data_IF_727358341975
#
_entry.id   IF_727358341975
#
_cell.length_a   1.000
_cell.length_b   1.000
_cell.length_c   1.000
_cell.angle_alpha   90.00
_cell.angle_beta   90.00
_cell.angle_gamma   90.00
#
_symmetry.space_group_name_H-M   'P 1'
#
loop_
_entity.id
_entity.type
_entity.pdbx_description
1 polymer ?
#
# COMPACT_ATOMS: atom_id res chain seq x y z
N UNK A 1 16.35 -7.44 19.75
CA UNK A 1 16.33 -7.36 18.13
C UNK A 1 15.93 -7.49 16.98
N UNK A 2 15.54 -6.43 16.12
CA UNK A 2 15.20 -5.92 15.13
C UNK A 2 13.89 -4.72 15.47
N UNK A 3 13.79 -4.29 16.17
CA UNK A 3 12.93 -3.72 17.54
C UNK A 3 12.22 -2.40 16.32
N UNK A 4 13.81 -1.99 15.91
CA UNK A 4 13.33 -0.49 14.99
C UNK A 4 12.42 -0.94 13.40
N UNK A 5 12.71 -2.21 13.32
CA UNK A 5 12.22 -2.54 11.98
C UNK A 5 11.15 -3.20 12.12
N UNK A 6 10.70 -3.58 13.06
CA UNK A 6 9.18 -4.25 13.55
C UNK A 6 8.50 -2.64 13.92
N UNK A 7 8.97 -2.53 14.33
CA UNK A 7 7.76 -0.61 14.56
C UNK A 7 7.90 -0.09 12.75
N UNK A 8 8.81 -0.19 11.81
CA UNK A 8 8.44 0.35 10.85
C UNK A 8 7.41 -0.52 9.84
N UNK A 9 7.68 -1.68 10.37
CA UNK A 9 6.88 -2.82 9.33
C UNK A 9 5.22 -2.53 9.86
N UNK A 10 4.92 -2.20 11.33
CA UNK A 10 3.69 -2.33 11.83
C UNK A 10 2.79 -0.78 11.51
N UNK A 11 3.95 0.43 11.17
CA UNK A 11 3.32 1.34 10.71
C UNK A 11 3.13 1.01 9.16
N UNK A 12 3.77 0.69 8.13
CA UNK A 12 3.73 -0.18 7.03
C UNK A 12 2.38 -0.65 6.78
N UNK A 13 1.71 -2.02 7.70
CA UNK A 13 0.62 -2.55 7.56
C UNK A 13 -0.69 -1.43 7.71
N UNK A 14 -0.14 -0.50 8.86
CA UNK A 14 -1.14 0.62 9.23
C UNK A 14 -1.49 1.23 7.85
N UNK A 15 -0.64 1.95 7.28
CA UNK A 15 -0.83 2.55 6.20
C UNK A 15 -1.25 1.85 5.00
N UNK A 16 -0.77 1.00 4.71
CA UNK A 16 -1.35 0.43 3.30
C UNK A 16 -2.79 -0.67 3.67
N UNK A 17 -3.33 -0.78 4.71
CA UNK A 17 -4.95 -1.13 5.03
C UNK A 17 -5.51 0.36 4.74
N UNK A 18 -4.97 1.43 4.68
CA UNK A 18 -5.90 2.68 4.88
C UNK A 18 -5.24 3.37 3.29
N UNK A 19 -4.99 3.03 2.40
CA UNK A 19 -4.35 3.71 1.13
C UNK A 19 -5.77 3.89 0.89
N UNK A 20 -6.65 3.71 0.42
CA UNK A 20 -7.85 3.97 -0.24
C UNK A 20 -8.67 5.21 0.65
N UNK A 21 -8.52 5.12 2.31
CA UNK A 21 -8.95 6.12 3.00
C UNK A 21 -7.95 7.60 2.86
N UNK A 22 -7.07 7.28 2.95
CA UNK A 22 -6.19 8.12 3.11
C UNK A 22 -5.96 8.75 1.76
N UNK A 23 -5.48 7.68 0.66
CA UNK A 23 -5.66 8.04 -0.91
C UNK A 23 -4.46 9.32 -1.34
N UNK A 24 -4.86 9.51 -2.35
CA UNK A 24 -3.48 10.57 -3.53
C UNK A 24 -4.73 10.78 -4.45
N UNK A 25 -3.62 12.32 -4.72
CA UNK A 25 -4.07 12.79 -5.77
C UNK A 25 -4.16 11.84 -7.17
N UNK A 26 -5.55 11.66 -7.55
CA UNK A 26 -5.27 10.87 -9.10
C UNK A 26 -6.50 11.53 -10.18
N UNK A 27 -6.60 11.68 -11.65
CA UNK A 27 -7.37 12.25 -12.18
C UNK A 27 -8.17 10.77 -12.65
N UNK A 28 -9.69 11.09 -13.09
CA UNK A 28 -10.33 10.40 -13.91
C UNK A 28 -11.30 11.24 -15.10
N UNK A 29 -11.55 10.61 -16.20
CA UNK A 29 -12.39 11.25 -17.25
C UNK A 29 -11.88 11.91 -18.14
N UNK A 30 -12.40 12.99 -19.05
CA UNK A 30 -11.11 13.47 -20.24
C UNK A 30 -11.19 15.00 -19.36
N UNK A 31 -11.85 15.41 -18.54
CA UNK A 31 -11.53 16.70 -17.61
C UNK A 31 -10.78 16.55 -17.02
N UNK A 32 -9.73 15.42 -16.38
CA UNK A 32 -8.78 14.86 -15.28
C UNK A 32 -9.38 15.26 -13.96
N UNK A 33 -10.60 15.02 -13.97
CA UNK A 33 -10.81 15.63 -12.65
C UNK A 33 -10.57 15.07 -11.36
N UNK A 34 -9.79 15.62 -10.45
CA UNK A 34 -9.01 14.63 -9.56
C UNK A 34 -9.94 13.93 -7.80
N UNK A 35 -10.05 13.30 -8.26
CA UNK A 35 -10.94 11.85 -7.08
C UNK A 35 -9.96 11.39 -6.18
N UNK A 36 -9.31 12.24 -5.09
CA UNK A 36 -8.39 11.37 -4.34
C UNK A 36 -8.76 10.62 -3.34
N UNK A 37 -9.69 9.75 -3.00
CA UNK A 37 -10.23 8.56 -2.43
C UNK A 37 -11.36 8.38 -2.73
N UNK A 38 -11.31 6.88 -1.54
CA UNK A 38 -12.66 5.59 -2.21
C UNK A 38 -13.76 6.91 -1.64
N UNK A 39 -14.13 7.25 -0.64
CA UNK A 39 -15.09 8.17 -0.41
C UNK A 39 -15.06 8.94 -1.09
N UNK A 40 -14.30 9.31 -1.84
CA UNK A 40 -14.97 10.41 -2.76
C UNK A 40 -15.41 9.77 -4.10
N UNK A 41 -14.51 9.14 -4.68
CA UNK A 41 -15.62 8.15 -5.63
C UNK A 41 -16.65 7.72 -5.78
N UNK A 42 -17.16 7.66 -4.15
CA UNK A 42 -18.37 6.94 -3.92
C UNK A 42 -19.73 8.25 -3.69
N UNK A 43 -18.90 9.04 -3.41
CA UNK A 43 -19.66 10.93 -3.38
C UNK A 43 -20.19 11.46 -4.63
N UNK A 44 -19.11 11.19 -5.80
CA UNK A 44 -19.64 11.40 -7.68
C UNK A 44 -20.79 11.46 -7.86
N UNK A 45 -21.93 12.27 -8.28
CA UNK A 45 -23.22 12.01 -8.93
C UNK A 45 -22.88 10.51 -9.80
N UNK A 46 -24.24 10.36 -9.34
CA UNK A 46 -24.11 8.91 -10.72
C UNK A 46 -24.23 9.03 -11.81
N UNK A 47 -24.48 10.08 -12.30
CA UNK A 47 -24.64 11.19 -13.96
C UNK A 47 -22.56 10.72 -14.49
N UNK A 48 -22.22 11.37 -13.65
CA UNK A 48 -21.06 11.27 -13.46
C UNK A 48 -20.01 9.81 -14.22
N UNK A 49 -19.72 10.44 -15.89
CA UNK A 49 -19.27 9.23 -16.59
C UNK A 49 -17.94 8.59 -16.29
N UNK A 50 -17.40 8.86 -15.13
CA UNK A 50 -16.27 8.51 -15.14
C UNK A 50 -16.12 7.75 -13.40
N UNK A 51 -17.53 7.75 -12.59
CA UNK A 51 -17.70 7.69 -11.97
C UNK A 51 -17.31 6.13 -11.42
N UNK A 52 -17.65 5.15 -12.78
CA UNK A 52 -17.43 3.74 -12.19
C UNK A 52 -15.64 3.20 -12.16
N UNK A 53 -15.47 4.08 -13.12
CA UNK A 53 -13.59 4.17 -12.99
C UNK A 53 -13.21 4.54 -12.04
N UNK A 54 -13.47 5.69 -11.15
CA UNK A 54 -12.78 5.90 -10.39
C UNK A 54 -12.95 5.08 -8.87
N UNK A 55 -14.19 4.60 -8.57
CA UNK A 55 -14.91 3.65 -7.51
C UNK A 55 -13.96 2.35 -7.88
N UNK A 56 -13.70 1.48 -9.08
CA UNK A 56 -13.03 0.33 -9.24
C UNK A 56 -11.63 0.65 -8.81
N UNK A 57 -10.92 1.60 -9.61
CA UNK A 57 -9.90 2.25 -8.86
C UNK A 57 -9.26 2.28 -7.90
N UNK A 58 -10.15 2.46 -6.74
CA UNK A 58 -9.77 3.06 -5.15
C UNK A 58 -10.13 1.25 -4.67
N UNK A 59 -11.35 1.17 -5.19
CA UNK A 59 -11.66 -0.93 -4.98
C UNK A 59 -10.35 -1.70 -4.99
N UNK A 60 -9.53 -1.16 -6.33
CA UNK A 60 -8.18 -2.02 -6.54
C UNK A 60 -6.93 -1.73 -5.51
N UNK A 61 -7.15 -0.28 -5.47
CA UNK A 61 -6.38 0.09 -3.99
C UNK A 61 -6.27 -0.21 -3.19
N UNK A 62 -7.06 -0.29 -2.39
CA UNK A 62 -8.21 -1.08 -1.08
C UNK A 62 -7.80 -2.33 -0.81
N UNK A 63 -8.19 -3.46 -1.94
CA UNK A 63 -8.05 -4.97 -1.85
C UNK A 63 -6.43 -5.25 -1.98
N UNK A 64 -5.61 -4.25 -2.81
CA UNK A 64 -4.21 -4.40 -2.63
C UNK A 64 -3.30 -3.76 -1.78
N UNK A 65 -3.93 -2.59 -1.16
CA UNK A 65 -3.33 -2.56 0.37
C UNK A 65 -3.79 -3.38 1.30
N UNK A 66 -4.85 -4.27 1.50
CA UNK A 66 -4.95 -5.14 2.04
C UNK A 66 -4.17 -6.57 2.14
N UNK A 67 -3.77 -6.70 0.78
CA UNK A 67 -3.18 -8.11 0.40
C UNK A 67 -1.56 -7.61 0.44
N UNK A 68 -1.15 -6.62 0.68
CA UNK A 68 0.20 -5.84 1.07
C UNK A 68 0.35 -6.15 3.15
N UNK A 69 -0.48 -5.28 3.38
CA UNK A 69 -0.61 -5.30 4.79
C UNK A 69 -0.61 -7.27 5.86
N UNK A 70 -1.48 -8.12 4.63
CA UNK A 70 -0.99 -9.44 4.87
C UNK A 70 0.18 -10.07 4.44
N UNK A 71 0.59 -9.65 3.89
CA UNK A 71 2.36 -10.16 3.01
C UNK A 71 2.95 -8.72 4.51
N UNK A 72 2.53 -8.00 4.84
CA UNK A 72 3.38 -7.12 6.36
C UNK A 72 3.37 -8.03 7.66
N UNK A 73 2.25 -8.44 8.27
CA UNK A 73 2.20 -9.29 8.65
C UNK A 73 2.79 -10.55 9.25
N UNK A 74 3.05 -10.93 7.42
CA UNK A 74 3.53 -12.16 7.67
C UNK A 74 5.38 -12.02 8.54
N UNK A 75 5.56 -10.72 7.40
CA UNK A 75 7.15 -10.04 7.70
C UNK A 75 7.14 -10.31 9.18
N UNK A 76 6.39 -9.16 9.99
CA UNK A 76 6.47 -9.11 11.17
C UNK A 76 6.45 -10.46 12.38
N UNK A 77 6.11 -11.28 11.86
CA UNK A 77 5.80 -12.70 12.58
C UNK A 77 7.23 -12.76 12.79
N UNK A 78 7.67 -13.51 11.14
CA UNK A 78 9.13 -13.91 11.02
C UNK A 78 10.15 -12.99 12.12
N UNK A 79 10.15 -11.58 11.88
CA UNK A 79 10.80 -10.89 12.67
C UNK A 79 10.87 -10.97 13.99
N UNK A 80 9.48 -11.24 14.40
CA UNK A 80 9.54 -11.30 15.66
C UNK A 80 10.18 -12.80 16.48
N UNK A 81 10.24 -13.58 15.49
CA UNK A 81 10.94 -15.05 15.68
C UNK A 81 12.21 -15.14 15.16
N UNK A 82 12.97 -13.81 15.17
CA UNK A 82 14.54 -13.55 14.56
C UNK A 82 14.69 -14.42 13.06
N UNK A 83 13.19 -14.69 11.81
CA UNK A 83 13.56 -15.51 11.34
C UNK A 83 13.97 -14.45 10.01
N UNK A 84 15.15 -13.91 9.53
CA UNK A 84 15.41 -12.21 9.30
C UNK A 84 15.41 -12.67 7.72
N UNK A 85 15.15 -14.14 6.79
CA UNK A 85 15.46 -14.32 5.63
C UNK A 85 13.71 -14.24 4.72
N UNK A 86 13.14 -14.66 6.06
CA UNK A 86 11.71 -14.80 5.80
C UNK A 86 10.83 -13.94 5.97
N UNK A 87 11.42 -12.56 6.83
CA UNK A 87 10.76 -11.34 6.48
C UNK A 87 11.42 -10.14 6.00
N UNK A 88 12.17 -10.81 5.01
CA UNK A 88 12.87 -10.45 3.64
C UNK A 88 11.89 -10.73 2.10
N UNK A 89 11.76 -12.29 2.32
CA UNK A 89 10.61 -12.57 1.75
C UNK A 89 9.75 -11.87 1.41
N UNK A 90 9.02 -12.06 2.53
CA UNK A 90 7.60 -11.30 2.92
C UNK A 90 7.54 -9.89 2.40
N UNK A 91 8.28 -9.14 2.96
CA UNK A 91 8.82 -7.59 2.62
C UNK A 91 9.23 -7.36 0.86
N UNK A 92 9.15 -7.96 0.28
CA UNK A 92 9.69 -8.03 -1.26
C UNK A 92 8.31 -8.27 -1.60
N UNK A 93 7.12 -9.42 -0.84
CA UNK A 93 6.43 -9.26 -1.69
C UNK A 93 5.08 -8.15 -1.47
N UNK A 94 5.59 -7.33 -0.36
CA UNK A 94 4.76 -6.01 0.04
C UNK A 94 4.97 -5.47 -1.33
N UNK A 95 6.31 -5.27 -1.50
CA UNK A 95 6.68 -4.14 -2.45
C UNK A 95 6.00 -4.49 -3.45
N UNK A 96 6.10 -5.66 -4.13
CA UNK A 96 5.47 -6.43 -5.21
C UNK A 96 3.89 -5.66 -5.57
N UNK A 97 3.28 -5.71 -4.60
CA UNK A 97 1.82 -5.52 -4.45
C UNK A 97 1.71 -3.83 -4.79
N UNK A 98 2.78 -2.84 -3.97
CA UNK A 98 2.90 -1.60 -4.10
C UNK A 98 3.33 -1.55 -5.21
N UNK A 99 3.81 -2.20 -6.13
CA UNK A 99 4.37 -1.93 -7.19
C UNK A 99 3.60 -0.90 -8.57
N UNK A 100 2.26 -1.36 -8.71
CA UNK A 100 1.13 -0.57 -9.62
C UNK A 100 1.27 0.54 -9.09
N UNK A 101 1.10 1.55 -7.68
CA UNK A 101 0.93 2.67 -7.34
C UNK A 101 2.41 3.06 -6.33
N UNK A 102 3.70 3.02 -7.38
CA UNK A 102 4.96 3.51 -7.21
C UNK A 102 5.08 4.82 -6.99
N UNK A 103 3.94 5.46 -8.41
CA UNK A 103 4.08 7.30 -8.34
C UNK A 103 3.44 7.49 -7.26
N UNK A 104 2.87 6.81 -6.30
CA UNK A 104 1.73 7.02 -5.47
C UNK A 104 2.08 7.16 -3.92
N UNK A 105 2.83 5.97 -4.10
CA UNK A 105 3.06 5.18 -2.45
C UNK A 105 4.61 5.11 -2.70
N UNK A 106 5.21 4.66 -0.90
CA UNK A 106 6.02 4.14 -1.03
C UNK A 106 6.68 3.62 -0.31
N UNK A 107 5.63 3.57 0.99
CA UNK A 107 5.10 2.82 2.17
C UNK A 107 5.78 1.33 2.37
N UNK A 108 5.92 0.55 1.15
CA UNK A 108 6.88 -0.78 1.07
C UNK A 108 8.27 -1.00 0.78
N UNK A 109 8.18 0.37 -0.32
CA UNK A 109 9.36 -0.11 -1.24
C UNK A 109 10.57 0.42 -0.04
N UNK A 110 10.79 1.98 0.38
CA UNK A 110 11.50 2.09 1.00
C UNK A 110 11.67 1.85 2.09
N UNK A 111 10.91 1.03 2.79
CA UNK A 111 11.54 -0.13 4.15
C UNK A 111 12.11 -1.57 3.55
N UNK A 112 12.01 -2.25 2.20
CA UNK A 112 12.59 -2.57 1.82
C UNK A 112 13.88 -2.49 1.44
N UNK A 113 14.16 -1.62 0.58
CA UNK A 113 15.11 -1.04 0.17
C UNK A 113 16.51 -0.82 1.58
N UNK A 114 15.43 -0.04 2.69
CA UNK A 114 16.45 0.15 3.80
C UNK A 114 16.94 -1.16 4.38
N UNK A 115 15.63 -2.83 4.49
CA UNK A 115 16.37 -3.65 4.89
C UNK A 115 17.74 -4.45 4.26
N UNK A 116 17.77 -4.33 2.75
CA UNK A 116 18.74 -4.65 2.18
C UNK A 116 19.93 -4.10 2.14
N UNK A 117 20.09 -2.77 1.95
CA UNK A 117 21.00 -2.09 2.37
C UNK A 117 21.59 -2.71 3.70
N UNK A 118 21.07 -2.89 4.90
CA UNK A 118 21.47 -3.16 6.18
C UNK A 118 21.98 -4.51 6.19
N UNK A 119 22.04 -5.40 5.31
CA UNK A 119 21.95 -7.01 4.54
C UNK A 119 23.41 -7.06 3.98
N UNK A 120 23.41 -6.21 2.91
CA UNK A 120 24.59 -6.06 2.48
C UNK A 120 25.78 -5.26 3.34
#
# INVERSE_FOLDING_TARGET
>A
MYEELIGRVEKAIDASERWAETGWPVAFGSRSISVPSLKEAEALPRTAVFRREAINYWKQVQLTGTDAAASGRKALQALKKGELEMAIGALYFCRYQEAPFASSTNTWTKLYDAVLNKAA
#
